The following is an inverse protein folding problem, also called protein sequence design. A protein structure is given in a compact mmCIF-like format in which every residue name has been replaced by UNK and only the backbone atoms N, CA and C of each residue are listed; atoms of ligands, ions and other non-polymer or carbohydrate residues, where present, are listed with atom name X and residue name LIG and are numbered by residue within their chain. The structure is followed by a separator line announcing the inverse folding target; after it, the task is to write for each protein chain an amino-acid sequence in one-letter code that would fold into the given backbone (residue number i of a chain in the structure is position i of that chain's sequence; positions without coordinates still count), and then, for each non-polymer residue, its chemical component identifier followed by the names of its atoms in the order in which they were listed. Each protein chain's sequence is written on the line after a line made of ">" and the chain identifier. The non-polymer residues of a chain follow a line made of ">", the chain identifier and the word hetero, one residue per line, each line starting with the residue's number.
data_IF_999766172645
#
_entry.id   IF_999766172645
#
_cell.length_a   1.000
_cell.length_b   1.000
_cell.length_c   1.000
_cell.angle_alpha   90.00
_cell.angle_beta   90.00
_cell.angle_gamma   90.00
#
_symmetry.space_group_name_H-M   'P 1'
#
loop_
_entity.id
_entity.type
_entity.pdbx_description
1 polymer ?
#
# COMPACT_ATOMS: atom_id res chain seq x y z
N UNK A 1 -7.37 -6.09 13.82
CA UNK A 1 -7.93 -4.93 12.85
C UNK A 1 -6.44 -4.09 13.56
N UNK A 2 -5.63 -3.40 12.36
CA UNK A 2 -4.80 -2.54 12.82
C UNK A 2 -5.16 -1.14 13.67
N UNK A 3 -4.55 -0.98 14.43
CA UNK A 3 -4.90 0.60 15.28
C UNK A 3 -4.02 1.28 15.67
N UNK A 4 -4.06 2.35 15.84
CA UNK A 4 -3.09 3.22 16.47
C UNK A 4 -2.89 3.19 17.97
N UNK A 5 -1.82 2.41 18.59
CA UNK A 5 -1.83 2.68 19.68
C UNK A 5 -0.49 2.99 20.68
N UNK A 6 0.05 3.71 21.53
CA UNK A 6 1.34 4.46 21.93
C UNK A 6 1.90 4.89 20.56
N UNK A 7 0.99 5.57 19.86
CA UNK A 7 1.99 5.88 18.51
C UNK A 7 2.47 5.40 17.30
N UNK A 8 2.31 4.04 17.70
CA UNK A 8 2.37 2.87 16.88
C UNK A 8 0.85 2.36 16.14
N UNK A 9 0.91 1.86 15.00
CA UNK A 9 0.02 1.06 14.49
C UNK A 9 0.61 -0.53 14.96
N UNK A 10 -0.64 -1.05 15.52
CA UNK A 10 -0.14 -2.44 15.93
C UNK A 10 -1.85 -3.07 15.73
N UNK A 11 -1.85 -4.48 15.57
CA UNK A 11 -2.75 -5.34 15.34
C UNK A 11 -3.06 -5.95 16.54
N UNK A 12 -4.24 -5.54 17.00
CA UNK A 12 -5.09 -5.56 17.79
C UNK A 12 -6.47 -6.99 17.29
N UNK A 13 -6.86 -7.06 17.96
CA UNK A 13 -7.85 -8.02 18.17
C UNK A 13 -9.11 -7.18 19.42
N UNK A 14 -10.33 -7.60 18.70
CA UNK A 14 -11.56 -7.31 19.15
C UNK A 14 -11.99 -8.47 19.93
N UNK A 15 -12.06 -7.83 21.25
CA UNK A 15 -12.53 -8.81 22.61
C UNK A 15 -13.89 -8.97 22.54
N UNK A 16 -14.49 -7.55 22.97
CA UNK A 16 -15.56 -7.50 23.39
C UNK A 16 -15.81 -5.83 23.75
N UNK A 17 -17.54 -5.85 23.32
CA UNK A 17 -18.36 -5.01 23.84
C UNK A 17 -18.00 -3.86 25.21
N UNK A 18 -17.93 -3.29 25.26
CA UNK A 18 -17.22 -2.04 26.44
C UNK A 18 -18.66 -1.57 27.21
N UNK A 19 -18.80 -1.99 28.61
CA UNK A 19 -19.57 -1.32 29.33
C UNK A 19 -19.41 -0.30 29.98
N UNK A 20 -20.03 0.13 30.82
CA UNK A 20 -19.93 1.07 31.66
C UNK A 20 -20.11 0.83 33.39
N UNK A 21 -19.96 0.91 34.18
CA UNK A 21 -20.11 0.83 35.77
C UNK A 21 -21.61 -0.20 36.01
N UNK A 22 -22.83 0.40 35.52
CA UNK A 22 -23.56 0.13 35.55
C UNK A 22 -23.88 -1.29 34.88
N UNK A 23 -23.56 -1.75 33.64
CA UNK A 23 -23.46 -3.02 32.83
C UNK A 23 -23.82 -2.35 31.34
N UNK A 24 -23.91 -1.17 31.55
CA UNK A 24 -24.76 -0.52 30.12
C UNK A 24 -23.93 -0.38 28.99
N UNK A 25 -24.28 -0.62 27.79
CA UNK A 25 -23.73 -0.84 26.73
C UNK A 25 -23.12 1.05 25.99
N UNK A 26 -21.66 1.35 25.65
CA UNK A 26 -21.42 2.68 25.96
C UNK A 26 -21.64 2.60 24.25
N UNK A 27 -22.01 4.00 24.20
CA UNK A 27 -22.31 4.43 22.89
C UNK A 27 -23.71 3.86 21.98
N UNK A 28 -23.71 4.19 20.43
CA UNK A 28 -24.84 4.06 20.01
C UNK A 28 -24.66 3.17 18.51
N UNK A 29 -25.47 2.27 18.12
CA UNK A 29 -25.39 1.73 16.91
C UNK A 29 -26.05 2.45 15.85
N UNK A 30 -25.17 2.99 14.46
CA UNK A 30 -25.72 3.35 13.70
C UNK A 30 -26.06 1.97 12.16
N UNK A 31 -26.33 2.61 11.51
CA UNK A 31 -26.49 1.79 10.11
C UNK A 31 -25.28 1.89 9.36
N UNK A 32 -24.42 3.23 9.51
CA UNK A 32 -23.64 3.47 8.54
C UNK A 32 -22.36 3.01 9.26
N UNK A 33 -21.51 2.12 9.44
CA UNK A 33 -20.37 1.90 10.26
C UNK A 33 -19.92 3.20 10.76
N UNK A 34 -19.30 4.19 10.03
CA UNK A 34 -18.86 5.87 10.04
C UNK A 34 -19.48 6.21 11.05
N UNK A 35 -20.72 6.12 11.36
CA UNK A 35 -21.16 7.08 12.35
C UNK A 35 -21.51 5.93 13.61
N UNK A 36 -21.20 4.74 13.83
CA UNK A 36 -21.35 4.28 14.91
C UNK A 36 -20.28 4.44 15.85
N UNK A 37 -20.92 4.70 17.33
CA UNK A 37 -20.03 4.64 18.35
C UNK A 37 -19.77 4.08 19.36
N UNK A 38 -20.32 2.60 19.03
CA UNK A 38 -20.58 2.21 20.39
C UNK A 38 -18.82 1.45 20.42
N UNK A 39 -18.60 1.30 21.71
CA UNK A 39 -16.98 1.04 22.01
C UNK A 39 -16.97 -0.46 22.33
N UNK A 40 -15.49 -0.61 22.19
CA UNK A 40 -15.19 -1.97 21.83
C UNK A 40 -13.42 -1.96 22.61
N UNK A 41 -13.74 -3.27 23.42
CA UNK A 41 -12.32 -3.13 24.28
C UNK A 41 -11.56 -4.17 22.99
N UNK A 42 -10.11 -4.05 23.11
CA UNK A 42 -8.95 -4.49 21.79
C UNK A 42 -7.85 -4.47 22.29
N UNK A 43 -7.40 -5.88 22.38
CA UNK A 43 -5.75 -6.93 22.46
C UNK A 43 -5.13 -6.32 21.92
N UNK A 44 -3.81 -5.62 21.94
CA UNK A 44 -2.55 -5.76 21.57
C UNK A 44 -1.76 -6.58 22.32
N UNK A 45 -0.85 -7.82 21.46
CA UNK A 45 0.02 -8.68 20.88
C UNK A 45 1.26 -8.26 22.67
N UNK A 46 0.75 -7.29 23.06
CA UNK A 46 1.97 -7.17 24.36
C UNK A 46 0.62 -7.74 25.57
N UNK A 47 -0.15 -7.52 25.12
CA UNK A 47 -1.30 -7.98 26.48
C UNK A 47 -1.59 -6.82 26.74
N UNK A 48 -2.03 -5.19 26.44
CA UNK A 48 -2.51 -4.20 26.41
C UNK A 48 -3.90 -3.90 26.22
N UNK A 49 -4.84 -3.42 27.03
CA UNK A 49 -6.39 -3.37 26.46
C UNK A 49 -6.44 -2.11 25.47
N UNK A 50 -6.43 -1.82 24.60
CA UNK A 50 -7.08 -0.08 24.76
C UNK A 50 -8.70 -0.29 24.40
N UNK A 51 -9.40 1.23 24.71
CA UNK A 51 -10.73 1.26 23.87
C UNK A 51 -11.07 2.05 22.69
N UNK A 52 -11.38 1.33 21.65
CA UNK A 52 -11.65 2.04 20.08
C UNK A 52 -13.23 1.87 19.79
N UNK A 53 -13.95 2.56 19.26
CA UNK A 53 -15.20 3.10 19.06
C UNK A 53 -15.47 2.08 17.39
N UNK A 54 -16.56 1.75 17.64
CA UNK A 54 -16.57 1.05 15.92
C UNK A 54 -16.45 1.99 14.71
N UNK A 55 -16.90 3.32 15.13
CA UNK A 55 -16.44 3.98 13.76
C UNK A 55 -14.99 4.06 13.16
N UNK A 56 -13.94 4.54 14.61
CA UNK A 56 -12.61 4.13 14.34
C UNK A 56 -11.96 2.73 13.45
N UNK A 57 -12.85 1.98 14.21
CA UNK A 57 -12.38 0.43 13.71
C UNK A 57 -12.93 -0.01 12.46
N UNK A 58 -14.14 0.74 11.95
CA UNK A 58 -14.40 0.66 10.39
C UNK A 58 -13.58 1.49 9.77
N UNK A 59 -13.21 2.54 10.30
CA UNK A 59 -12.30 3.42 9.10
C UNK A 59 -11.17 2.59 8.99
N UNK A 60 -10.34 1.97 9.92
CA UNK A 60 -8.78 1.76 10.34
C UNK A 60 -9.32 0.10 9.10
N UNK A 61 -10.42 -0.29 8.84
CA UNK A 61 -10.46 -1.50 8.36
C UNK A 61 -11.45 -1.02 6.86
N UNK A 62 -11.72 -0.04 6.88
CA UNK A 62 -11.82 0.17 5.20
C UNK A 62 -10.81 1.15 4.74
N UNK A 63 -9.36 1.95 5.18
CA UNK A 63 -8.21 1.78 4.55
C UNK A 63 -6.93 0.72 4.09
N UNK A 64 -7.69 -0.38 4.79
CA UNK A 64 -6.86 -1.55 4.55
C UNK A 64 -7.45 -2.63 3.64
N UNK A 65 -8.99 -1.90 3.09
CA UNK A 65 -9.33 -3.08 2.11
C UNK A 65 -9.11 -2.92 1.08
N UNK A 66 -8.74 -3.44 0.13
CA UNK A 66 -9.02 -3.25 -1.65
C UNK A 66 -10.29 -2.95 -2.25
N UNK A 67 -10.28 -2.74 -3.78
CA UNK A 67 -11.84 -2.72 -3.99
C UNK A 67 -12.63 -3.98 -4.13
N UNK A 68 -11.92 -5.29 -4.07
CA UNK A 68 -12.88 -6.66 -3.87
C UNK A 68 -12.73 -6.84 -2.44
N UNK A 69 -12.78 -6.03 -1.51
CA UNK A 69 -12.63 -5.71 0.00
C UNK A 69 -11.76 -6.82 0.60
N UNK A 70 -11.12 -7.30 0.23
CA UNK A 70 -9.59 -7.93 0.34
C UNK A 70 -8.40 -7.27 1.53
N UNK A 71 -8.67 -7.78 2.34
CA UNK A 71 -7.47 -6.70 3.77
C UNK A 71 -6.27 -6.76 3.28
N UNK A 72 -5.88 -5.78 2.24
CA UNK A 72 -4.31 -5.35 2.11
C UNK A 72 -3.91 -4.17 3.11
N UNK A 73 -2.70 -3.92 3.00
CA UNK A 73 -2.50 -3.01 3.54
C UNK A 73 -1.89 -1.90 2.47
N UNK A 74 -2.49 -0.41 2.43
CA UNK A 74 -2.08 0.81 1.59
C UNK A 74 -0.96 1.11 1.20
N UNK A 75 -0.28 1.17 -0.36
CA UNK A 75 0.61 1.76 -0.46
C UNK A 75 0.91 3.49 0.30
N UNK A 76 2.00 3.67 0.98
CA UNK A 76 2.22 5.30 1.78
C UNK A 76 3.28 6.01 1.02
N UNK A 77 4.33 5.41 0.59
CA UNK A 77 5.12 5.91 -0.05
C UNK A 77 6.30 4.93 -0.59
N UNK A 78 7.60 5.00 -1.51
CA UNK A 78 8.33 4.57 -2.12
C UNK A 78 9.64 5.22 -1.38
N UNK A 79 10.96 4.81 -0.70
CA UNK A 79 11.64 5.26 0.16
C UNK A 79 12.61 5.21 -0.43
N UNK A 80 13.32 3.81 -0.95
CA UNK A 80 14.11 3.43 -1.72
C UNK A 80 14.03 2.35 -2.57
N UNK A 81 15.32 2.01 -3.37
CA UNK A 81 15.16 0.95 -4.67
C UNK A 81 16.71 0.21 -4.20
N UNK A 82 16.61 -0.82 -4.65
CA UNK A 82 17.95 -1.98 -4.94
C UNK A 82 17.73 -2.99 -6.24
N UNK A 83 19.06 -3.10 -6.90
CA UNK A 83 19.31 -3.88 -7.80
C UNK A 83 19.90 -5.24 -8.05
N UNK A 84 19.38 -5.84 -8.10
CA UNK A 84 20.55 -7.75 -7.99
C UNK A 84 21.07 -7.46 -9.72
N UNK A 85 22.11 -9.05 -9.53
CA UNK A 85 22.64 -8.83 -10.78
C UNK A 85 21.68 -9.72 -12.39
N UNK A 86 20.27 -10.48 -11.54
CA UNK A 86 19.42 -10.79 -12.43
C UNK A 86 18.80 -9.72 -12.96
N UNK A 87 18.98 -8.29 -13.19
CA UNK A 87 18.69 -7.24 -13.93
C UNK A 87 19.57 -6.81 -15.40
N UNK A 88 18.35 -6.70 -16.13
CA UNK A 88 19.18 -6.28 -17.52
C UNK A 88 20.03 -5.06 -17.48
N UNK A 89 21.54 -5.38 -18.27
CA UNK A 89 22.23 -3.83 -18.10
C UNK A 89 21.57 -3.06 -19.37
N UNK A 90 21.72 -1.92 -18.56
CA UNK A 90 21.47 -0.46 -19.62
C UNK A 90 21.49 -0.49 -21.24
N UNK A 91 23.23 -1.04 -21.44
CA UNK A 91 23.70 -1.54 -22.96
C UNK A 91 22.86 -2.75 -23.38
N UNK A 92 22.01 -3.79 -22.49
CA UNK A 92 20.94 -4.69 -23.04
C UNK A 92 19.57 -4.59 -23.11
N UNK A 93 18.94 -3.22 -23.14
CA UNK A 93 17.86 -2.58 -23.18
C UNK A 93 16.98 -3.00 -24.61
N UNK A 94 17.85 -2.89 -25.47
CA UNK A 94 16.89 -3.29 -27.15
C UNK A 94 17.28 -4.50 -27.05
N UNK A 95 16.37 -5.46 -27.70
CA UNK A 95 16.10 -6.60 -28.77
C UNK A 95 15.65 -6.14 -30.25
N UNK A 96 16.47 -7.66 -30.74
CA UNK A 96 15.92 -7.32 -32.43
C UNK A 96 14.75 -8.85 -32.33
N UNK A 97 13.62 -7.32 -33.37
CA UNK A 97 12.91 -8.60 -33.36
C UNK A 97 12.00 -8.36 -34.37
N UNK A 98 11.60 -9.40 -35.61
CA UNK A 98 11.45 -9.11 -36.95
C UNK A 98 12.33 -7.87 -37.53
N UNK A 99 14.02 -8.19 -37.13
CA UNK A 99 14.25 -7.00 -38.11
C UNK A 99 14.41 -5.44 -37.63
N UNK A 100 13.39 -5.04 -36.58
CA UNK A 100 13.26 -4.34 -35.67
C UNK A 100 13.87 -3.74 -34.05
N UNK A 101 14.52 -3.11 -33.60
CA UNK A 101 14.93 -2.65 -32.73
C UNK A 101 13.63 -2.81 -31.59
N UNK A 102 13.62 -3.09 -30.49
CA UNK A 102 12.40 -2.66 -29.40
C UNK A 102 13.42 -3.29 -28.15
N UNK A 103 12.64 -2.05 -27.26
CA UNK A 103 12.91 -2.25 -25.95
C UNK A 103 12.39 -3.73 -25.24
N UNK A 104 13.31 -4.07 -24.17
CA UNK A 104 12.98 -5.44 -23.55
C UNK A 104 11.91 -5.18 -22.54
N UNK A 105 10.94 -5.70 -22.63
CA UNK A 105 10.10 -5.43 -21.01
C UNK A 105 10.11 -6.57 -19.57
N UNK A 106 11.15 -5.96 -19.25
CA UNK A 106 11.54 -6.88 -17.76
C UNK A 106 11.51 -5.97 -17.17
N UNK A 107 11.32 -6.56 -15.55
CA UNK A 107 11.05 -5.61 -14.19
C UNK A 107 12.63 -6.55 -13.42
N UNK A 108 12.63 -7.39 -14.17
CA UNK A 108 13.41 -8.70 -13.28
C UNK A 108 14.93 -7.85 -12.11
N UNK A 109 15.22 -8.59 -11.71
CA UNK A 109 16.26 -8.25 -10.64
C UNK A 109 15.97 -6.27 -9.57
N UNK A 110 15.12 -5.97 -10.10
CA UNK A 110 14.55 -4.66 -9.09
C UNK A 110 13.86 -4.89 -8.28
N UNK A 111 13.96 -4.15 -6.86
CA UNK A 111 13.01 -4.35 -5.89
C UNK A 111 12.77 -2.97 -5.57
N UNK A 112 11.74 -2.49 -4.75
CA UNK A 112 11.53 -1.00 -4.08
C UNK A 112 11.44 -1.07 -2.30
N UNK A 113 11.92 -0.50 -2.11
CA UNK A 113 11.23 -0.35 -0.76
C UNK A 113 9.78 0.68 -0.38
N UNK A 114 9.11 -0.23 -0.03
CA UNK A 114 7.67 0.34 0.41
C UNK A 114 7.23 0.66 2.08
N UNK A 115 7.17 2.10 2.24
CA UNK A 115 6.37 2.12 2.95
C UNK A 115 4.85 2.02 2.88
N UNK A 116 4.04 1.39 4.02
CA UNK A 116 2.72 1.07 3.97
C UNK A 116 2.48 2.39 5.21
N UNK A 117 0.70 2.52 4.69
CA UNK A 117 0.08 3.27 5.73
C UNK A 117 0.27 3.21 7.30
N UNK A 118 0.42 1.62 7.74
CA UNK A 118 0.59 0.97 8.59
C UNK A 118 2.02 1.62 9.66
N UNK A 119 2.07 2.24 9.09
CA UNK A 119 4.39 2.30 9.20
C UNK A 119 4.93 1.30 9.12
N UNK A 120 4.72 0.33 8.52
CA UNK A 120 5.74 -0.80 8.41
C UNK A 120 6.46 -0.36 6.81
N UNK A 121 7.11 -1.00 6.86
CA UNK A 121 8.64 -1.17 5.34
C UNK A 121 8.70 -2.63 4.88
N UNK A 122 8.64 -2.79 3.62
CA UNK A 122 9.08 -3.64 3.13
C UNK A 122 9.97 -3.72 1.71
N UNK A 123 10.63 -4.67 1.30
CA UNK A 123 11.11 -4.80 -0.14
C UNK A 123 10.73 -5.40 -1.08
N UNK A 124 9.68 -5.11 -1.67
CA UNK A 124 8.86 -5.54 -3.01
C UNK A 124 9.04 -5.46 -4.29
N UNK A 125 8.99 -7.09 -4.92
CA UNK A 125 9.41 -7.18 -6.68
C UNK A 125 8.74 -5.56 -7.46
N UNK A 126 9.56 -5.30 -8.30
CA UNK A 126 9.01 -4.18 -9.31
C UNK A 126 8.02 -4.95 -10.07
N UNK A 127 8.08 -5.98 -10.55
CA UNK A 127 6.91 -6.48 -10.95
C UNK A 127 5.46 -6.47 -10.48
N UNK A 128 5.35 -6.61 -8.93
CA UNK A 128 4.33 -6.81 -8.32
C UNK A 128 4.15 -5.13 -8.11
N UNK A 129 4.92 -4.35 -7.54
CA UNK A 129 4.24 -2.90 -7.21
C UNK A 129 3.97 -2.10 -8.86
N UNK A 130 4.68 -2.51 -9.97
CA UNK A 130 3.97 -2.47 -11.07
C UNK A 130 2.65 -2.49 -11.38
N UNK A 131 2.30 -3.75 -11.01
CA UNK A 131 0.84 -3.93 -11.45
C UNK A 131 -0.21 -3.52 -10.29
N UNK A 132 0.14 -3.36 -9.14
CA UNK A 132 -0.44 -2.88 -8.02
C UNK A 132 -0.52 -1.41 -8.24
N UNK A 133 0.49 -0.61 -8.01
CA UNK A 133 0.82 0.58 -7.82
C UNK A 133 1.75 1.90 -9.24
N UNK A 134 1.12 1.30 -10.51
CA UNK A 134 2.03 1.44 -11.76
C UNK A 134 2.33 3.12 -11.65
N UNK A 135 1.06 4.10 -11.49
CA UNK A 135 1.15 5.51 -11.23
C UNK A 135 2.75 5.71 -10.12
N UNK A 136 2.05 5.46 -8.71
CA UNK A 136 3.37 6.05 -7.79
C UNK A 136 4.42 4.82 -8.43
N UNK A 137 4.89 4.04 -8.61
CA UNK A 137 6.30 3.58 -9.12
C UNK A 137 7.10 4.59 -10.55
N UNK A 138 6.25 4.80 -11.00
CA UNK A 138 6.32 5.50 -12.44
C UNK A 138 6.89 7.22 -12.13
N UNK A 139 6.35 7.83 -11.12
CA UNK A 139 6.68 8.96 -10.37
C UNK A 139 7.83 8.77 -9.33
N UNK A 140 7.65 7.91 -8.53
CA UNK A 140 9.03 7.77 -7.74
C UNK A 140 10.41 7.45 -9.42
N UNK A 141 10.13 6.58 -10.28
CA UNK A 141 11.63 6.63 -11.23
C UNK A 141 11.98 7.52 -11.19
N UNK A 142 10.50 8.33 -11.66
CA UNK A 142 11.32 9.93 -12.21
C UNK A 142 12.27 10.37 -11.49
N UNK A 143 11.59 10.78 -9.95
CA UNK A 143 12.05 11.44 -9.27
C UNK A 143 13.20 11.14 -8.73
N UNK A 144 13.89 9.85 -8.68
CA UNK A 144 14.74 8.63 -8.30
C UNK A 144 15.95 9.05 -9.77
N UNK A 145 15.71 9.21 -10.91
CA UNK A 145 16.27 9.39 -11.84
C UNK A 145 16.60 8.20 -12.46
N UNK A 146 15.95 7.14 -12.19
CA UNK A 146 15.88 5.55 -13.18
C UNK A 146 14.99 5.44 -13.73
N UNK A 147 14.05 6.01 -13.93
CA UNK A 147 13.64 5.89 -15.00
C UNK A 147 13.54 5.55 -16.76
N UNK A 148 15.04 5.83 -16.92
CA UNK A 148 16.11 5.43 -18.03
C UNK A 148 16.10 3.74 -17.60
N UNK A 149 16.18 3.17 -17.13
CA UNK A 149 16.86 2.16 -16.52
C UNK A 149 15.46 0.90 -17.61
N UNK A 150 16.22 -0.42 -18.02
CA UNK A 150 15.95 -1.06 -18.90
C UNK A 150 14.70 -2.06 -18.32
N UNK A 151 14.23 -1.50 -16.93
CA UNK A 151 13.17 -1.91 -16.16
C UNK A 151 11.87 -1.19 -15.70
N UNK A 152 12.41 0.53 -16.28
CA UNK A 152 11.53 0.86 -16.07
C UNK A 152 10.79 2.07 -17.84
N UNK A 153 11.86 1.69 -18.63
CA UNK A 153 11.86 2.62 -19.61
C UNK A 153 10.81 2.21 -20.56
N UNK A 154 10.61 1.35 -20.80
CA UNK A 154 9.34 0.70 -21.91
C UNK A 154 7.53 1.11 -20.96
N UNK A 155 7.49 1.03 -20.08
CA UNK A 155 6.28 1.54 -19.82
C UNK A 155 6.35 2.74 -19.13
N UNK A 156 7.05 3.41 -17.96
CA UNK A 156 6.80 4.82 -17.33
C UNK A 156 6.30 5.74 -18.45
N UNK A 157 6.94 5.84 -19.34
CA UNK A 157 6.28 7.07 -20.40
C UNK A 157 4.86 7.27 -20.73
N UNK A 158 4.65 5.24 -20.39
CA UNK A 158 2.87 5.41 -21.08
C UNK A 158 2.15 5.48 -19.90
N UNK A 159 2.55 5.17 -18.80
CA UNK A 159 1.55 5.31 -17.52
C UNK A 159 1.20 6.85 -17.34
N UNK A 160 2.63 7.45 -17.04
CA UNK A 160 2.38 9.11 -16.88
C UNK A 160 1.89 9.61 -17.66
N UNK A 161 1.98 9.42 -19.50
CA UNK A 161 0.81 10.32 -20.23
C UNK A 161 -0.39 9.91 -20.17
N UNK A 162 -0.83 8.69 -20.32
CA UNK A 162 -1.93 8.18 -19.27
C UNK A 162 -2.62 9.05 -18.14
N UNK A 163 -1.84 8.81 -16.97
CA UNK A 163 -2.09 9.94 -15.95
C UNK A 163 -2.75 11.09 -16.49
N UNK A 164 -1.65 12.13 -17.14
CA UNK A 164 -1.75 13.37 -17.30
C UNK A 164 -3.52 13.58 -18.26
N UNK A 165 -3.57 13.18 -18.99
CA UNK A 165 -4.71 13.00 -19.74
C UNK A 165 -5.81 12.98 -19.06
N UNK A 166 -6.06 12.10 -18.32
CA UNK A 166 -7.04 11.80 -16.67
C UNK A 166 -7.36 12.57 -16.02
N UNK A 167 -6.21 13.60 -15.36
CA UNK A 167 -5.99 14.61 -15.25
C UNK A 167 -6.91 15.99 -15.98
N UNK A 168 -6.12 15.89 -16.93
CA UNK A 168 -6.70 16.89 -17.55
C UNK A 168 -7.97 16.80 -18.72
N UNK A 169 -8.69 16.20 -18.43
CA UNK A 169 -10.41 16.05 -19.04
C UNK A 169 -11.30 15.98 -17.35
#
# INVERSE_FOLDING_TARGET
>A
VRLSFGGMMLTGTVKQRKRDASGNVIGMRNANPMLDTRSYEVEFPDGNLAEYSANVIAENMFAQCDPDGKLSILLDALTDHKVDDTAVHFNDCFQIVNGRQHLRKTTLGWKLCVQWKDWSTSWECLANLKDSYPVEVAEYAVQAGIAHEPAFAWWVPYVLKKHDHIIAA
#
